data_IF_125369205900
#
_entry.id   IF_125369205900
#
_cell.length_a   1.000
_cell.length_b   1.000
_cell.length_c   1.000
_cell.angle_alpha   90.00
_cell.angle_beta   90.00
_cell.angle_gamma   90.00
#
_symmetry.space_group_name_H-M   'P 1'
#
loop_
_entity.id
_entity.type
_entity.pdbx_description
1 polymer ?
#
# COMPACT_ATOMS: atom_id res chain seq x y z
N UNK A 1 0.42 -3.66 10.93
CA UNK A 1 1.59 -3.80 9.94
C UNK A 1 1.39 -2.55 9.12
N UNK A 2 2.64 -1.56 8.37
CA UNK A 2 2.32 -0.35 7.59
C UNK A 2 0.70 -0.69 6.58
N UNK A 3 0.96 -1.56 6.07
CA UNK A 3 -0.89 -2.07 5.51
C UNK A 3 -2.06 -1.69 5.86
N UNK A 4 -2.13 -2.08 7.48
CA UNK A 4 -3.01 -2.22 8.38
C UNK A 4 -3.01 -0.44 8.82
N UNK A 5 -2.03 0.32 8.71
CA UNK A 5 -1.80 1.81 9.26
C UNK A 5 -2.14 2.59 7.72
N UNK A 6 -2.38 2.00 6.82
CA UNK A 6 -2.66 2.71 5.21
C UNK A 6 -4.12 2.44 5.31
N UNK A 7 -4.73 1.68 5.61
CA UNK A 7 -5.72 0.88 5.66
C UNK A 7 -6.84 1.70 6.62
N UNK A 8 -6.25 1.91 7.75
CA UNK A 8 -7.12 3.02 8.57
C UNK A 8 -6.66 4.39 8.13
N UNK A 9 -5.36 5.15 7.44
CA UNK A 9 -6.03 6.70 7.10
C UNK A 9 -6.86 6.80 5.78
N UNK A 10 -7.23 5.62 5.25
CA UNK A 10 -7.77 5.52 4.01
C UNK A 10 -9.25 5.39 4.99
N UNK A 11 -9.90 5.11 5.65
CA UNK A 11 -11.13 4.92 6.17
C UNK A 11 -11.35 6.28 7.53
N UNK A 12 -10.15 7.13 7.27
CA UNK A 12 -10.27 7.97 8.13
C UNK A 12 -10.05 9.21 7.03
N UNK A 13 -10.51 9.42 5.92
CA UNK A 13 -10.20 9.84 4.57
C UNK A 13 -9.02 10.96 4.28
N UNK A 14 -7.57 10.36 5.09
CA UNK A 14 -6.27 10.58 5.01
C UNK A 14 -5.50 9.99 4.51
N UNK A 15 -5.92 10.84 3.32
CA UNK A 15 -5.31 10.04 1.55
C UNK A 15 -3.75 10.72 1.78
N UNK A 16 -3.41 11.76 2.17
CA UNK A 16 -1.82 12.25 2.29
C UNK A 16 -1.03 11.59 2.66
N UNK A 17 -1.74 10.67 3.90
CA UNK A 17 -0.71 9.97 4.94
C UNK A 17 -0.96 8.54 4.60
N UNK A 18 -2.10 8.10 3.53
CA UNK A 18 -1.89 6.45 3.27
C UNK A 18 -1.13 6.56 2.18
N UNK A 19 -1.04 7.31 0.90
CA UNK A 19 -0.30 7.09 -0.18
C UNK A 19 0.85 6.93 0.05
N UNK A 20 1.95 7.51 0.48
CA UNK A 20 3.50 7.41 0.73
C UNK A 20 3.45 6.35 1.17
N UNK A 21 2.68 5.78 2.37
CA UNK A 21 3.07 4.36 3.40
C UNK A 21 2.40 3.42 2.16
N UNK A 22 1.75 3.30 1.30
CA UNK A 22 1.79 2.83 0.69
C UNK A 22 3.00 2.15 -0.98
N UNK A 23 3.22 3.44 -0.71
CA UNK A 23 4.23 3.26 -2.20
C UNK A 23 5.64 2.51 -1.49
N UNK A 24 5.67 3.28 -0.50
CA UNK A 24 6.96 2.41 0.31
C UNK A 24 6.76 1.05 0.88
N UNK A 25 5.52 0.77 0.72
CA UNK A 25 5.59 -0.64 1.39
C UNK A 25 5.23 -1.50 0.13
N UNK A 26 4.86 -0.67 -1.07
CA UNK A 26 4.69 -1.87 -2.48
C UNK A 26 6.32 -1.56 -3.00
N UNK A 27 7.27 -0.67 -2.76
CA UNK A 27 8.26 -0.89 -3.05
C UNK A 27 9.44 -1.74 -2.37
N UNK A 28 9.22 -2.04 -1.26
CA UNK A 28 9.80 -3.12 -0.28
C UNK A 28 9.44 -4.16 -0.88
N UNK A 29 8.04 -4.70 -1.46
CA UNK A 29 7.85 -5.90 -1.13
C UNK A 29 7.76 -6.12 -2.50
N UNK A 30 7.71 -5.45 -3.94
CA UNK A 30 8.20 -5.89 -5.09
C UNK A 30 9.68 -6.33 -5.06
N UNK A 31 10.90 -5.34 -4.10
CA UNK A 31 12.04 -5.86 -4.04
C UNK A 31 12.12 -7.18 -3.69
N UNK A 32 11.36 -7.81 -2.44
CA UNK A 32 11.87 -8.70 -1.57
C UNK A 32 11.21 -9.61 -2.19
N UNK A 33 9.43 -9.70 -3.05
CA UNK A 33 8.77 -10.92 -3.40
C UNK A 33 8.51 -10.78 -4.89
N UNK A 34 8.55 -10.23 -5.28
CA UNK A 34 8.69 -9.86 -6.96
C UNK A 34 6.96 -9.12 -6.76
N UNK A 35 6.77 -8.73 -8.48
CA UNK A 35 6.13 -7.97 -8.90
C UNK A 35 4.40 -8.65 -8.72
N UNK A 36 4.77 -10.16 -9.14
CA UNK A 36 4.03 -11.13 -9.02
C UNK A 36 2.99 -11.61 -8.03
N UNK A 37 4.08 -11.66 -6.17
CA UNK A 37 3.27 -11.92 -5.41
C UNK A 37 1.97 -11.73 -4.60
N UNK A 38 1.08 -12.02 -4.16
CA UNK A 38 -0.35 -12.03 -3.76
C UNK A 38 -0.52 -11.02 -3.16
N UNK A 39 0.70 -10.63 -1.99
CA UNK A 39 0.68 -9.32 -1.06
C UNK A 39 1.20 -8.00 -2.14
N UNK A 40 2.15 -8.27 -2.50
CA UNK A 40 2.03 -7.10 -3.56
C UNK A 40 1.19 -6.44 -4.18
N UNK A 41 0.68 -7.40 -4.72
CA UNK A 41 -0.63 -7.44 -5.87
C UNK A 41 -1.97 -6.52 -5.27
N UNK A 42 -2.33 -7.21 -3.95
CA UNK A 42 -3.17 -6.58 -2.76
C UNK A 42 -2.36 -4.98 -2.04
N UNK A 43 -1.47 -4.53 -2.11
CA UNK A 43 -0.56 -3.31 -1.69
C UNK A 43 -1.05 -2.16 -3.04
N UNK A 44 -0.49 -2.78 -4.22
CA UNK A 44 -0.59 -1.83 -5.72
C UNK A 44 -2.18 -1.51 -5.79
N UNK A 45 -3.35 -2.64 -5.37
CA UNK A 45 -4.88 -2.56 -5.70
C UNK A 45 -5.05 -1.57 -4.63
N UNK A 46 -5.05 -1.46 -3.55
CA UNK A 46 -5.23 -0.83 -2.36
C UNK A 46 -4.60 0.89 -2.61
N UNK A 47 -3.05 1.03 -3.16
CA UNK A 47 -2.55 2.44 -3.68
C UNK A 47 -3.53 2.91 -5.16
N UNK A 48 -3.97 2.08 -6.48
CA UNK A 48 -4.14 2.21 -7.03
C UNK A 48 -6.09 2.56 -6.58
N UNK A 49 -6.54 2.17 -5.68
CA UNK A 49 -7.97 2.63 -5.30
C UNK A 49 -7.97 4.03 -4.23
N UNK A 50 -6.13 4.76 -4.12
CA UNK A 50 -6.53 5.85 -3.84
C UNK A 50 -6.30 6.70 -4.81
N UNK A 51 -5.58 6.53 -5.93
CA UNK A 51 -5.36 8.08 -7.22
C UNK A 51 -7.09 7.84 -8.30
#
# INVERSE_FOLDING_TARGET
SRNNLAGAYRTAGDLERAIPLLERTLADRERMLGTDHPLTKVIRANLSALQ
#
